data_IF_688353629272
#
_entry.id   IF_688353629272
#
_cell.length_a   1.000
_cell.length_b   1.000
_cell.length_c   1.000
_cell.angle_alpha   90.00
_cell.angle_beta   90.00
_cell.angle_gamma   90.00
#
_symmetry.space_group_name_H-M   'P 1'
#
loop_
_entity.id
_entity.type
_entity.pdbx_description
1 polymer ?
#
# COMPACT_ATOMS: atom_id res chain seq x y z
N UNK A 1 -18.91 -15.93 -11.02
CA UNK A 1 -20.11 -14.78 -11.09
C UNK A 1 -19.88 -13.66 -11.05
N UNK A 2 -18.34 -13.51 -10.62
CA UNK A 2 -18.11 -11.74 -9.88
C UNK A 2 -17.86 -10.47 -10.77
N UNK A 3 -16.86 -10.82 -11.76
CA UNK A 3 -16.92 -9.47 -12.90
C UNK A 3 -17.56 -8.76 -13.14
N UNK A 4 -18.58 -9.46 -13.97
CA UNK A 4 -20.18 -8.42 -14.52
C UNK A 4 -20.92 -7.39 -13.70
N UNK A 5 -21.07 -8.07 -11.95
CA UNK A 5 -22.05 -7.46 -11.34
C UNK A 5 -21.62 -5.93 -10.75
N UNK A 6 -20.26 -5.95 -10.83
CA UNK A 6 -19.50 -4.47 -9.91
C UNK A 6 -19.00 -3.88 -11.00
N UNK A 7 -18.88 -4.34 -12.03
CA UNK A 7 -18.87 -3.26 -13.63
C UNK A 7 -20.19 -1.97 -13.64
N UNK A 8 -21.56 -2.50 -12.96
CA UNK A 8 -22.73 -2.37 -13.58
C UNK A 8 -23.81 -1.73 -12.17
N UNK A 9 -22.91 -1.75 -10.70
CA UNK A 9 -23.52 -1.30 -9.99
C UNK A 9 -24.38 -2.23 -8.55
N UNK A 10 -24.41 -3.03 -9.08
CA UNK A 10 -24.84 -4.35 -8.61
C UNK A 10 -23.97 -5.14 -7.74
N UNK A 11 -22.86 -4.78 -7.37
CA UNK A 11 -22.00 -5.05 -6.21
C UNK A 11 -22.15 -5.92 -5.15
N UNK A 12 -22.09 -6.92 -5.02
CA UNK A 12 -22.88 -7.22 -3.38
C UNK A 12 -21.81 -6.73 -2.13
N UNK A 13 -22.41 -5.71 -1.79
CA UNK A 13 -21.71 -4.92 -0.60
C UNK A 13 -20.57 -5.62 0.12
N UNK A 14 -20.83 -7.17 0.60
CA UNK A 14 -19.45 -8.07 1.24
C UNK A 14 -18.42 -8.27 0.29
N UNK A 15 -18.41 -8.30 -0.58
CA UNK A 15 -17.84 -8.71 -2.35
C UNK A 15 -16.64 -6.92 -1.88
N UNK A 16 -17.43 -6.10 -2.30
CA UNK A 16 -16.85 -5.03 -2.33
C UNK A 16 -16.11 -4.61 -1.05
N UNK A 17 -16.11 -4.68 -0.06
CA UNK A 17 -15.74 -4.65 1.35
C UNK A 17 -14.65 -5.78 1.73
N UNK A 18 -14.86 -6.88 1.18
CA UNK A 18 -13.46 -7.90 0.86
C UNK A 18 -12.64 -7.71 0.19
N UNK A 19 -12.65 -7.32 -0.84
CA UNK A 19 -12.04 -7.09 -2.28
C UNK A 19 -11.28 -5.59 -2.04
N UNK A 20 -12.18 -4.41 -1.60
CA UNK A 20 -11.58 -3.56 -0.95
C UNK A 20 -10.41 -3.46 0.74
N UNK A 21 -10.99 -4.24 1.07
CA UNK A 21 -10.29 -4.04 2.65
C UNK A 21 -9.28 -4.77 2.04
N UNK A 22 -9.16 -6.25 1.44
CA UNK A 22 -7.75 -7.13 1.29
C UNK A 22 -6.87 -6.16 0.37
N UNK A 23 -7.29 -5.39 -0.38
CA UNK A 23 -6.67 -4.54 -1.41
C UNK A 23 -5.13 -3.87 -0.56
N UNK A 24 -6.50 -2.42 0.38
CA UNK A 24 -5.58 -2.10 0.76
C UNK A 24 -5.17 -2.20 1.97
N UNK A 25 -5.38 -2.68 3.32
CA UNK A 25 -4.50 -3.51 4.23
C UNK A 25 -3.19 -4.17 3.60
N UNK A 26 -3.52 -5.22 2.49
CA UNK A 26 -2.54 -6.12 1.91
C UNK A 26 -1.18 -5.22 1.13
N UNK A 27 -1.80 -4.84 0.46
CA UNK A 27 -1.07 -3.57 -0.02
C UNK A 27 -0.08 -2.28 0.55
N UNK A 28 -0.95 -1.62 1.59
CA UNK A 28 -0.05 -1.02 2.46
C UNK A 28 0.47 -1.51 3.34
N UNK A 29 0.88 -2.93 3.86
CA UNK A 29 1.42 -3.72 4.97
C UNK A 29 2.55 -3.90 4.20
N UNK A 30 2.52 -4.22 2.86
CA UNK A 30 3.39 -4.70 1.71
C UNK A 30 4.73 -3.61 1.79
N UNK A 31 4.13 -2.78 0.90
CA UNK A 31 4.88 -1.34 0.38
C UNK A 31 5.35 -0.57 1.85
N UNK A 32 4.82 -0.68 3.03
CA UNK A 32 5.14 0.37 4.58
C UNK A 32 5.68 0.00 5.24
N UNK A 33 5.52 -1.38 5.48
CA UNK A 33 6.28 -2.13 6.50
C UNK A 33 7.59 -3.12 6.01
N UNK A 34 6.96 -4.23 5.04
CA UNK A 34 7.72 -5.57 4.65
C UNK A 34 8.85 -4.84 4.10
N UNK A 35 8.13 -3.98 2.54
CA UNK A 35 9.70 -3.60 1.63
C UNK A 35 10.46 -3.19 2.82
N UNK A 36 10.49 -1.61 3.55
CA UNK A 36 11.00 -0.99 3.78
C UNK A 36 12.38 -1.85 4.95
N UNK A 37 11.36 -2.79 5.87
CA UNK A 37 12.53 -3.96 6.65
C UNK A 37 13.08 -4.74 5.63
N UNK A 38 12.73 -5.38 4.60
CA UNK A 38 13.91 -6.05 3.99
C UNK A 38 15.05 -5.23 3.62
N UNK A 39 14.85 -4.16 3.31
CA UNK A 39 15.88 -2.72 2.90
C UNK A 39 16.85 -2.80 4.01
N UNK A 40 16.50 -2.56 5.11
CA UNK A 40 17.26 -2.25 6.41
C UNK A 40 17.63 -3.68 6.55
N UNK A 41 16.82 -4.51 6.59
CA UNK A 41 17.86 -5.64 6.90
C UNK A 41 18.92 -6.08 5.36
N UNK A 42 18.88 -5.80 4.23
CA UNK A 42 19.97 -5.79 3.23
C UNK A 42 21.20 -4.72 3.53
N UNK A 43 20.66 -3.35 4.18
CA UNK A 43 21.82 -2.72 4.71
C UNK A 43 22.54 -2.23 5.68
N UNK A 44 21.99 -3.82 6.52
CA UNK A 44 22.31 -4.58 7.96
C UNK A 44 21.89 -3.12 8.75
N UNK A 45 20.66 -2.39 9.01
CA UNK A 45 20.64 -1.17 9.71
C UNK A 45 20.74 -2.06 11.15
N UNK A 46 21.04 -1.47 12.07
CA UNK A 46 20.98 -1.76 13.90
C UNK A 46 19.51 -1.62 14.16
N UNK A 47 18.82 -1.56 13.93
CA UNK A 47 17.51 -1.24 14.56
C UNK A 47 16.53 -1.38 13.43
N UNK A 48 16.33 -2.56 13.00
CA UNK A 48 16.02 -2.85 11.87
C UNK A 48 14.56 -3.73 12.85
N UNK A 49 13.13 -3.10 13.12
CA UNK A 49 12.28 -3.79 13.50
C UNK A 49 11.04 -4.18 12.24
N UNK A 50 9.94 -5.03 12.26
CA UNK A 50 8.75 -4.95 11.41
C UNK A 50 7.49 -4.08 12.43
N UNK A 51 7.29 -3.33 11.99
CA UNK A 51 5.94 -2.55 12.11
C UNK A 51 4.72 -2.47 11.47
N UNK A 52 4.16 -3.39 11.95
CA UNK A 52 2.35 -3.91 11.16
C UNK A 52 2.04 -3.00 11.70
N UNK A 53 1.42 -1.66 10.86
CA UNK A 53 0.43 -0.91 11.08
C UNK A 53 -0.73 -1.55 11.75
N UNK A 54 -1.05 -2.39 10.74
CA UNK A 54 -2.46 -3.18 10.77
C UNK A 54 -2.60 -3.92 12.13
N UNK A 55 -2.02 -4.31 13.00
CA UNK A 55 -1.89 -4.95 14.32
C UNK A 55 -1.53 -4.04 15.93
N UNK A 56 -0.09 -3.11 15.20
CA UNK A 56 0.11 -1.54 16.31
C UNK A 56 -0.89 -0.94 16.08
N UNK A 57 -1.18 -0.24 15.42
CA UNK A 57 -1.99 1.10 14.73
C UNK A 57 -3.63 0.57 14.05
N UNK A 58 -3.89 -0.71 14.73
CA UNK A 58 -5.16 -1.13 14.13
C UNK A 58 -7.05 -0.14 14.04
N UNK A 59 -6.84 0.40 15.08
CA UNK A 59 -7.74 1.94 15.45
C UNK A 59 -7.60 2.90 14.32
N UNK A 60 -6.27 3.14 13.67
CA UNK A 60 -6.29 3.73 12.67
C UNK A 60 -6.30 3.16 11.27
N UNK A 61 -5.75 2.16 11.40
CA UNK A 61 -5.46 1.47 9.74
C UNK A 61 -6.80 1.39 9.15
N UNK A 62 -7.25 0.01 10.39
CA UNK A 62 -8.73 -0.18 9.87
C UNK A 62 -9.75 0.76 9.84
N UNK A 63 -10.42 1.52 10.17
CA UNK A 63 -11.62 2.95 10.10
C UNK A 63 -10.84 3.65 8.43
N UNK A 64 -9.34 3.94 8.41
CA UNK A 64 -8.88 4.36 6.97
C UNK A 64 -9.31 3.37 5.92
N UNK A 65 -8.77 2.07 6.09
CA UNK A 65 -9.23 1.51 5.21
C UNK A 65 -11.27 1.09 4.89
N UNK A 66 -11.48 1.36 5.99
CA UNK A 66 -13.14 1.27 5.34
C UNK A 66 -13.80 2.71 5.03
N UNK A 67 -12.82 3.56 5.48
CA UNK A 67 -13.27 5.08 4.83
C UNK A 67 -12.71 5.30 3.13
N UNK A 68 -11.79 4.58 2.73
CA UNK A 68 -11.21 4.08 1.25
C UNK A 68 -12.46 3.96 1.14
N UNK A 69 -12.90 2.45 1.33
CA UNK A 69 -13.96 1.65 0.63
C UNK A 69 -15.53 2.67 0.46
N UNK A 70 -15.81 3.25 1.47
CA UNK A 70 -16.83 3.98 1.49
C UNK A 70 -16.93 5.35 0.79
N UNK A 71 -15.31 6.07 0.35
CA UNK A 71 -15.63 7.25 -0.30
C UNK A 71 -15.29 6.40 -2.25
N UNK A 72 -14.82 5.22 -2.56
CA UNK A 72 -14.72 4.67 -3.27
C UNK A 72 -16.39 3.65 -3.61
N UNK A 73 -17.02 3.89 -3.03
CA UNK A 73 -18.63 3.48 -3.73
C UNK A 73 -19.60 4.39 -3.88
N UNK A 74 -19.53 5.80 -3.35
CA UNK A 74 -20.33 7.36 -2.86
C UNK A 74 -19.76 7.84 -4.28
N UNK A 75 -18.37 7.65 -4.70
CA UNK A 75 -17.38 8.44 -5.68
C UNK A 75 -16.29 7.58 -6.59
N UNK A 76 -16.42 6.87 -6.98
CA UNK A 76 -15.55 6.05 -7.63
C UNK A 76 -14.90 6.83 -8.47
N UNK A 77 -13.93 8.01 -7.83
CA UNK A 77 -13.21 8.84 -8.79
C UNK A 77 -11.51 8.82 -7.97
N UNK A 78 -10.93 8.27 -8.69
CA UNK A 78 -9.46 7.39 -8.14
C UNK A 78 -8.55 7.93 -8.25
N UNK A 79 -8.40 9.19 -8.81
CA UNK A 79 -7.23 9.74 -9.24
C UNK A 79 -6.35 10.54 -8.01
N UNK A 80 -7.38 11.06 -6.76
CA UNK A 80 -6.78 12.22 -5.80
C UNK A 80 -6.56 10.77 -4.78
N UNK A 81 -7.00 10.07 -4.17
CA UNK A 81 -7.05 8.86 -3.37
C UNK A 81 -5.87 8.21 -3.62
N UNK A 82 -4.99 7.84 -5.22
CA UNK A 82 -4.62 6.88 -5.29
C UNK A 82 -3.18 8.07 -5.20
N UNK A 83 -3.10 9.22 -5.49
CA UNK A 83 -1.53 9.94 -5.41
C UNK A 83 -1.53 10.00 -3.54
N UNK A 84 -2.53 9.89 -2.96
CA UNK A 84 -2.44 10.11 -1.67
C UNK A 84 -1.92 8.95 -1.51
N UNK A 85 -2.53 7.76 -1.35
CA UNK A 85 -1.83 6.48 -1.01
C UNK A 85 -0.33 6.74 -1.16
N UNK A 86 -0.08 6.57 -2.69
CA UNK A 86 1.07 6.65 -2.99
C UNK A 86 2.19 7.36 -1.97
N UNK A 87 1.69 8.95 -2.29
CA UNK A 87 2.78 10.02 -1.16
C UNK A 87 2.53 9.27 0.33
N UNK A 88 1.61 8.51 1.11
CA UNK A 88 1.75 8.49 2.30
C UNK A 88 2.54 7.10 2.32
N UNK A 89 2.52 6.11 1.51
CA UNK A 89 3.40 5.22 1.61
C UNK A 89 4.87 4.99 1.44
N UNK A 90 5.01 6.23 0.53
CA UNK A 90 6.50 6.73 0.24
C UNK A 90 6.81 7.28 1.68
N UNK A 91 6.17 8.39 2.49
CA UNK A 91 6.34 8.59 3.66
C UNK A 91 6.64 7.76 4.80
N UNK A 92 5.31 6.91 4.76
CA UNK A 92 5.74 5.59 6.27
C UNK A 92 7.39 4.73 5.82
N UNK A 93 7.25 4.46 4.94
CA UNK A 93 8.59 3.79 4.50
C UNK A 93 9.54 4.67 4.32
N UNK A 94 9.78 6.27 4.49
CA UNK A 94 11.14 7.32 4.98
C UNK A 94 11.33 7.27 5.73
N UNK A 95 10.48 6.84 6.98
CA UNK A 95 10.14 7.34 8.56
C UNK A 95 10.64 5.84 8.96
N UNK A 96 10.19 4.79 8.40
CA UNK A 96 11.07 3.67 8.68
C UNK A 96 12.26 3.15 8.61
N UNK A 97 13.15 3.83 7.49
CA UNK A 97 14.25 3.74 7.25
C UNK A 97 15.18 4.75 8.02
N UNK A 98 14.63 5.98 8.38
CA UNK A 98 15.13 6.88 9.25
C UNK A 98 14.96 6.32 11.01
N UNK A 99 14.03 5.97 11.40
CA UNK A 99 14.29 5.00 12.63
C UNK A 99 15.00 4.11 12.80
N UNK A 100 15.19 3.15 11.66
CA UNK A 100 16.02 1.85 11.71
C UNK A 100 18.11 2.42 11.61
N UNK A 101 18.09 3.90 11.20
CA UNK A 101 19.22 4.26 10.88
C UNK A 101 19.62 5.26 12.36
N UNK A 102 20.86 4.66 12.74
CA UNK A 102 21.38 5.55 13.65
C UNK A 102 23.32 6.46 13.49
N UNK A 103 22.59 6.92 11.97
CA UNK A 103 24.34 7.36 11.17
C UNK A 103 24.14 8.33 10.47
N UNK A 104 25.21 9.10 10.66
CA UNK A 104 25.00 10.78 9.53
C UNK A 104 24.64 10.27 8.36
N UNK A 105 23.99 10.35 7.55
CA UNK A 105 23.54 10.34 6.00
C UNK A 105 24.39 11.43 5.63
N UNK A 106 25.69 10.14 4.23
CA UNK A 106 26.25 10.27 3.27
C UNK A 106 25.39 10.23 2.11
N UNK A 107 25.44 11.41 0.83
CA UNK A 107 24.74 12.47 0.05
C UNK A 107 24.85 10.30 -1.17
N UNK A 108 25.52 9.55 -0.76
CA UNK A 108 25.30 8.32 -1.59
C UNK A 108 24.51 7.31 -1.21
N UNK A 109 24.38 7.42 0.27
CA UNK A 109 23.57 6.75 1.64
C UNK A 109 21.92 7.18 0.98
N UNK A 110 21.85 8.70 0.43
CA UNK A 110 20.13 9.42 0.36
C UNK A 110 19.90 8.48 -1.73
N UNK A 111 21.00 8.53 -2.37
CA UNK A 111 20.53 8.01 -3.90
C UNK A 111 20.50 6.84 -3.47
N UNK A 112 20.67 5.72 -2.86
CA UNK A 112 20.16 4.52 -2.64
C UNK A 112 19.38 4.43 -2.48
N UNK A 113 18.47 5.29 -1.40
CA UNK A 113 17.04 5.20 -0.38
C UNK A 113 16.62 5.56 -1.68
N UNK A 114 16.34 6.70 -2.26
CA UNK A 114 15.56 7.55 -3.30
C UNK A 114 15.06 6.08 -4.00
N UNK A 115 16.44 5.47 -4.57
CA UNK A 115 15.93 4.35 -5.98
C UNK A 115 15.75 3.32 -5.16
N UNK A 116 15.96 2.61 -4.31
CA UNK A 116 15.41 1.54 -3.19
C UNK A 116 13.43 1.74 -2.95
N UNK A 117 13.37 3.15 -2.27
CA UNK A 117 12.17 3.27 -1.81
C UNK A 117 11.15 3.91 -3.11
N UNK A 118 12.00 4.34 -4.40
CA UNK A 118 11.03 3.98 -5.94
C UNK A 118 10.98 2.76 -6.44
N UNK A 119 12.02 1.80 -6.30
CA UNK A 119 11.15 0.68 -7.07
C UNK A 119 10.72 0.05 -5.68
N UNK A 120 10.88 -0.01 -5.03
CA UNK A 120 9.72 -0.44 -2.82
C UNK A 120 8.71 -0.44 -3.01
N UNK A 121 8.00 0.95 -3.22
CA UNK A 121 6.89 1.46 -3.07
C UNK A 121 6.03 2.09 -4.53
N UNK A 122 6.78 2.47 -5.14
CA UNK A 122 5.90 2.64 -6.35
C UNK A 122 5.44 1.75 -7.25
N UNK A 123 6.74 0.41 -7.16
CA UNK A 123 6.36 -0.82 -7.94
C UNK A 123 5.59 -1.80 -7.74
N UNK A 124 5.50 -1.68 -6.51
CA UNK A 124 4.27 -2.84 -6.11
C UNK A 124 3.25 -2.01 -5.81
N UNK A 125 3.33 -0.76 -5.40
CA UNK A 125 1.58 -0.18 -5.25
C UNK A 125 1.30 0.32 -6.62
N UNK A 126 1.73 0.50 -7.29
CA UNK A 126 1.25 0.80 -9.27
C UNK A 126 0.66 -0.27 -9.75
N UNK A 127 1.18 -1.68 -9.48
CA UNK A 127 1.27 -2.69 -10.26
C UNK A 127 0.03 -3.17 -9.10
N UNK A 128 -0.08 -2.97 -8.15
CA UNK A 128 -1.23 -3.26 -7.37
C UNK A 128 -2.53 -3.28 -8.02
N UNK A 129 -2.22 -1.67 -8.11
CA UNK A 129 -3.41 -1.19 -8.91
C UNK A 129 -3.94 -1.46 -9.91
N UNK A 130 -3.38 -1.71 -10.95
CA UNK A 130 -3.49 -2.33 -12.05
C UNK A 130 -3.94 -3.94 -11.89
N UNK A 131 -3.31 -4.95 -11.13
CA UNK A 131 -3.26 -6.44 -11.18
C UNK A 131 -4.47 -6.83 -10.42
N UNK A 132 -4.78 -5.98 -9.32
CA UNK A 132 -5.98 -6.27 -8.20
C UNK A 132 -7.23 -6.14 -9.12
N UNK A 133 -7.67 -4.95 -9.90
CA UNK A 133 -8.96 -4.77 -10.15
C UNK A 133 -9.03 -5.99 -11.59
N UNK A 134 -7.80 -6.16 -12.15
CA UNK A 134 -7.36 -7.12 -13.75
C UNK A 134 -8.31 -8.73 -13.25
N UNK A 135 -7.45 -9.15 -11.80
CA UNK A 135 -7.57 -10.32 -11.54
C UNK A 135 -9.73 -10.06 -10.94
N UNK A 136 -10.59 -9.68 -11.05
CA UNK A 136 -11.71 -9.42 -10.84
C UNK A 136 -12.29 -9.20 -11.81
N UNK A 137 -11.57 -8.85 -13.42
CA UNK A 137 -12.21 -8.83 -14.59
C UNK A 137 -12.32 -9.79 -14.93
N UNK A 138 -13.56 -10.72 -15.76
CA UNK A 138 -13.53 -11.74 -16.48
C UNK A 138 -13.60 -11.64 -17.72
N UNK A 139 -12.72 -11.69 -18.58
CA UNK A 139 -12.91 -11.54 -20.12
C UNK A 139 -14.17 -12.41 -20.45
N UNK A 140 -15.26 -11.65 -20.92
CA UNK A 140 -16.43 -12.35 -22.04
C UNK A 140 -15.56 -13.00 -23.01
N UNK A 141 -15.61 -14.03 -23.46
CA UNK A 141 -15.49 -15.15 -24.49
C UNK A 141 -16.77 -14.09 -25.17
#
# INVERSE_FOLDING_TARGET
>A
HIGTKCITGKCNLWILLLIGYTGSVGIATLSDSIIPFVGESLLNLPNKGIHIGFIEKWWLVNPLALAGIAVAYFKPSTKFPHYGHVLISTWASLFHFFMAMNQTLNLFSYIIIFFFLFLAVWIPCCVSDIVFPLLFVRQKQ
#
